data_IF_333871258788
#
_entry.id   IF_333871258788
#
_cell.length_a   1.000
_cell.length_b   1.000
_cell.length_c   1.000
_cell.angle_alpha   90.00
_cell.angle_beta   90.00
_cell.angle_gamma   90.00
#
_symmetry.space_group_name_H-M   'P 1'
#
loop_
_entity.id
_entity.type
_entity.pdbx_description
1 polymer ?
#
# COMPACT_ATOMS: atom_id res chain seq x y z
N UNK A 1 -22.18 67.47 -17.95
CA UNK A 1 -23.16 67.95 -18.16
C UNK A 1 -24.03 66.84 -18.35
N UNK A 2 -25.02 66.65 -17.65
CA UNK A 2 -26.27 65.77 -17.64
C UNK A 2 -27.43 66.71 -18.93
N UNK A 3 -27.90 65.49 -19.57
CA UNK A 3 -29.52 65.47 -19.72
C UNK A 3 -29.70 63.69 -20.61
N UNK A 4 -30.18 62.95 -19.95
CA UNK A 4 -31.90 62.75 -20.14
C UNK A 4 -32.81 63.32 -21.58
N UNK A 5 -33.62 62.43 -21.66
CA UNK A 5 -34.28 61.54 -21.14
C UNK A 5 -35.16 60.20 -22.46
N UNK A 6 -35.83 59.68 -21.58
CA UNK A 6 -36.86 59.44 -21.98
C UNK A 6 -37.01 57.53 -22.79
N UNK A 7 -37.70 56.64 -22.45
CA UNK A 7 -38.53 55.59 -23.07
C UNK A 7 -39.60 56.16 -23.19
N UNK A 8 -40.85 54.96 -24.08
CA UNK A 8 -41.66 54.44 -23.08
C UNK A 8 -41.74 53.35 -24.54
N UNK A 9 -43.26 52.13 -23.29
CA UNK A 9 -43.02 50.67 -23.21
C UNK A 9 -44.11 50.47 -23.96
N UNK A 10 -44.52 48.89 -24.72
CA UNK A 10 -45.45 48.23 -24.61
C UNK A 10 -45.02 46.68 -24.86
N UNK A 11 -45.70 45.77 -24.27
CA UNK A 11 -45.80 44.13 -24.40
C UNK A 11 -47.12 43.35 -25.18
N UNK A 12 -46.94 42.47 -25.48
CA UNK A 12 -46.72 41.62 -24.86
C UNK A 12 -46.69 40.13 -26.45
N UNK A 13 -46.35 38.53 -25.90
CA UNK A 13 -46.99 37.68 -26.82
C UNK A 13 -45.63 36.92 -27.36
N UNK A 14 -46.09 35.79 -26.59
CA UNK A 14 -45.06 34.37 -26.89
C UNK A 14 -45.99 33.13 -28.39
N UNK A 15 -45.47 32.40 -28.59
CA UNK A 15 -45.82 31.15 -27.94
C UNK A 15 -44.53 30.04 -28.09
N UNK A 16 -44.76 29.14 -26.92
CA UNK A 16 -44.25 27.63 -26.90
C UNK A 16 -42.85 26.72 -27.69
N UNK A 17 -42.21 26.26 -27.13
CA UNK A 17 -41.78 24.90 -27.57
C UNK A 17 -41.28 24.31 -26.36
N UNK A 18 -42.59 23.39 -25.54
CA UNK A 18 -42.21 21.92 -25.29
C UNK A 18 -41.40 21.52 -24.08
N UNK A 19 -41.39 21.79 -22.85
CA UNK A 19 -40.94 20.58 -22.08
C UNK A 19 -41.25 19.00 -22.21
N UNK A 20 -39.99 18.47 -22.03
CA UNK A 20 -40.37 16.90 -21.05
C UNK A 20 -38.98 16.54 -20.12
N UNK A 21 -39.46 15.74 -19.56
CA UNK A 21 -38.54 15.37 -18.41
C UNK A 21 -37.47 14.06 -18.85
N UNK A 22 -36.85 13.07 -18.90
CA UNK A 22 -36.23 12.95 -17.50
C UNK A 22 -34.61 12.12 -17.64
N UNK A 23 -34.37 12.25 -15.96
CA UNK A 23 -33.39 11.19 -15.43
C UNK A 23 -32.25 10.66 -16.37
N UNK A 24 -30.95 11.12 -15.77
CA UNK A 24 -29.36 10.57 -16.34
C UNK A 24 -28.01 10.81 -15.54
N UNK A 25 -27.97 10.21 -14.09
CA UNK A 25 -26.90 10.43 -13.73
C UNK A 25 -25.56 9.87 -14.52
N UNK A 26 -24.26 10.44 -14.56
CA UNK A 26 -23.31 10.29 -13.45
C UNK A 26 -22.15 11.14 -13.64
N UNK A 27 -21.20 11.92 -12.26
CA UNK A 27 -20.13 11.87 -12.09
C UNK A 27 -19.63 12.02 -13.71
N UNK A 28 -19.08 13.25 -13.48
CA UNK A 28 -17.84 14.18 -13.51
C UNK A 28 -16.31 13.89 -12.50
N UNK A 29 -16.33 12.93 -11.63
CA UNK A 29 -15.44 13.08 -10.97
C UNK A 29 -14.25 13.07 -11.25
N UNK A 30 -13.61 14.18 -10.94
CA UNK A 30 -11.76 15.30 -10.60
C UNK A 30 -11.13 13.55 -10.71
N UNK A 31 -10.92 13.48 -11.96
CA UNK A 31 -9.31 12.45 -12.37
C UNK A 31 -8.00 13.45 -11.74
N UNK A 32 -8.53 13.94 -10.53
CA UNK A 32 -7.09 14.03 -9.91
C UNK A 32 -6.08 13.30 -10.14
N UNK A 33 -5.21 13.70 -11.32
CA UNK A 33 -4.28 12.41 -11.35
C UNK A 33 -2.78 12.43 -9.79
N UNK A 34 -2.68 11.05 -9.47
CA UNK A 34 -1.70 11.17 -8.56
C UNK A 34 0.12 11.52 -8.34
N UNK A 35 0.17 11.59 -9.94
CA UNK A 35 1.25 12.57 -10.28
C UNK A 35 0.85 14.20 -9.95
N UNK A 36 -0.25 14.71 -9.94
CA UNK A 36 -0.41 16.33 -9.61
C UNK A 36 -0.48 16.66 -8.40
N UNK A 37 -1.08 15.58 -7.47
CA UNK A 37 -0.89 15.53 -5.56
C UNK A 37 0.26 15.36 -5.22
N UNK A 38 0.94 14.28 -5.85
CA UNK A 38 2.67 14.44 -5.73
C UNK A 38 3.15 15.47 -5.94
N UNK A 39 3.43 16.36 -6.99
CA UNK A 39 4.01 17.42 -7.46
C UNK A 39 3.66 18.45 -6.42
N UNK A 40 2.62 18.28 -5.88
CA UNK A 40 1.50 19.51 -5.23
C UNK A 40 2.20 19.66 -3.49
N UNK A 41 2.31 18.00 -3.06
CA UNK A 41 3.31 17.45 -1.60
C UNK A 41 4.43 17.87 -1.45
N UNK A 42 5.12 17.42 -2.96
CA UNK A 42 6.52 17.65 -3.19
C UNK A 42 6.98 19.12 -3.21
N UNK A 43 6.31 19.78 -3.57
CA UNK A 43 6.58 21.07 -3.91
C UNK A 43 6.06 22.39 -2.39
N UNK A 44 4.85 21.67 -1.15
CA UNK A 44 4.84 22.13 -0.05
C UNK A 44 5.70 22.08 0.52
N UNK A 45 6.17 20.76 0.56
CA UNK A 45 7.45 19.89 1.35
C UNK A 45 8.49 21.52 1.53
N UNK A 46 8.95 21.47 0.03
CA UNK A 46 10.68 21.74 -0.34
C UNK A 46 10.03 23.61 0.02
N UNK A 47 9.11 24.49 0.11
CA UNK A 47 8.38 25.55 0.58
C UNK A 47 8.52 25.42 2.05
N UNK A 48 7.78 24.55 3.01
CA UNK A 48 8.01 24.08 4.25
C UNK A 48 9.46 24.42 5.21
N UNK A 49 10.28 23.12 4.32
CA UNK A 49 11.40 23.22 4.68
C UNK A 49 12.32 24.61 3.99
N UNK A 50 12.61 25.08 3.23
CA UNK A 50 12.98 26.18 3.11
C UNK A 50 12.75 27.42 4.33
N UNK A 51 11.50 27.28 4.83
CA UNK A 51 10.82 28.39 5.35
C UNK A 51 11.47 27.89 6.69
N UNK A 52 11.11 26.67 7.64
CA UNK A 52 12.39 26.13 8.50
C UNK A 52 13.37 26.51 8.60
N UNK A 53 14.25 26.70 7.64
CA UNK A 53 15.47 26.42 7.27
C UNK A 53 16.13 28.29 7.64
N UNK A 54 15.26 29.18 6.73
CA UNK A 54 14.85 30.81 7.31
C UNK A 54 14.40 30.81 8.61
N UNK A 55 13.34 30.37 9.58
CA UNK A 55 13.25 30.66 10.81
C UNK A 55 14.46 30.17 11.43
N UNK A 56 14.94 28.92 11.51
CA UNK A 56 16.34 29.11 11.93
C UNK A 56 17.62 30.09 11.41
N UNK A 57 17.48 30.60 10.65
CA UNK A 57 18.69 31.41 10.43
C UNK A 57 18.39 32.61 10.99
N UNK A 58 16.74 33.06 11.36
CA UNK A 58 16.44 34.30 12.10
C UNK A 58 16.66 34.46 13.94
N UNK A 59 17.06 32.93 14.15
CA UNK A 59 17.73 32.84 15.87
C UNK A 59 16.74 33.24 16.75
N UNK A 60 15.43 33.51 16.76
CA UNK A 60 14.87 33.78 17.76
C UNK A 60 13.70 33.01 18.38
N UNK A 61 13.11 33.21 19.69
CA UNK A 61 12.16 31.98 20.56
C UNK A 61 11.51 31.70 19.19
N UNK A 62 10.89 32.73 18.66
CA UNK A 62 9.55 32.22 18.07
C UNK A 62 10.05 32.09 16.94
N UNK A 63 10.92 32.08 16.46
CA UNK A 63 11.33 31.32 15.01
C UNK A 63 11.61 30.02 15.16
N UNK A 64 12.49 29.58 16.17
CA UNK A 64 12.65 28.29 16.84
C UNK A 64 11.37 27.66 16.47
N UNK A 65 10.49 27.79 18.07
CA UNK A 65 8.99 27.41 17.91
C UNK A 65 8.06 27.46 16.39
N UNK A 66 8.31 28.49 15.50
CA UNK A 66 7.82 27.18 14.04
C UNK A 66 8.43 26.71 13.69
N UNK A 67 10.10 26.78 13.63
CA UNK A 67 10.67 25.77 12.86
C UNK A 67 10.72 24.80 13.60
N UNK A 68 10.35 24.40 14.91
CA UNK A 68 9.66 22.99 15.63
C UNK A 68 8.77 22.67 15.49
N UNK A 69 7.43 23.22 14.85
CA UNK A 69 6.23 23.47 14.52
C UNK A 69 6.48 22.45 12.75
N UNK A 70 7.21 23.09 12.18
CA UNK A 70 7.47 22.59 10.91
C UNK A 70 8.19 21.54 10.46
N UNK A 71 9.14 21.26 11.60
CA UNK A 71 9.85 20.17 11.86
C UNK A 71 8.73 18.88 12.51
N UNK A 72 7.75 19.37 12.97
CA UNK A 72 6.74 18.16 13.08
C UNK A 72 6.24 17.71 12.18
N UNK A 73 5.79 19.11 11.38
CA UNK A 73 4.57 18.10 10.18
C UNK A 73 6.15 17.38 9.33
N UNK A 74 7.25 17.71 9.08
CA UNK A 74 7.66 16.57 8.47
C UNK A 74 8.05 15.11 9.08
N UNK A 75 8.21 14.91 10.45
CA UNK A 75 8.33 13.90 11.44
C UNK A 75 6.92 13.03 11.42
N UNK A 76 6.11 13.79 11.70
CA UNK A 76 4.64 13.35 11.43
C UNK A 76 4.39 12.41 10.27
N UNK A 77 4.83 13.42 9.38
CA UNK A 77 4.23 12.99 7.62
C UNK A 77 4.91 11.84 6.85
N UNK A 78 5.79 11.48 7.47
CA UNK A 78 6.87 10.26 6.99
C UNK A 78 5.97 8.85 7.29
N UNK A 79 5.61 8.13 6.43
CA UNK A 79 4.46 7.12 6.56
C UNK A 79 5.05 5.83 6.90
N UNK A 80 4.50 5.14 7.68
CA UNK A 80 5.17 3.52 8.36
C UNK A 80 5.30 2.83 7.09
N UNK A 81 5.10 2.88 6.00
CA UNK A 81 5.92 2.12 5.09
C UNK A 81 5.97 3.04 4.08
N UNK A 82 6.87 2.52 3.46
CA UNK A 82 7.67 2.58 1.96
C UNK A 82 7.10 3.66 1.00
N UNK A 83 7.81 5.06 1.60
CA UNK A 83 8.39 5.81 0.48
C UNK A 83 9.32 7.13 1.32
N UNK A 84 10.14 6.88 1.94
CA UNK A 84 10.64 8.00 2.15
C UNK A 84 11.40 8.47 0.98
N UNK A 85 11.31 9.89 0.46
CA UNK A 85 11.90 10.32 -0.20
C UNK A 85 13.39 10.11 -0.15
N UNK A 86 13.74 9.68 -1.43
CA UNK A 86 15.36 9.86 -1.72
C UNK A 86 16.11 10.91 -1.67
N UNK A 87 15.43 12.18 -1.75
CA UNK A 87 15.79 13.58 -1.42
C UNK A 87 16.37 13.34 0.02
N UNK A 88 15.31 13.20 0.90
CA UNK A 88 15.87 12.91 2.21
C UNK A 88 16.63 12.42 2.58
N UNK A 89 16.89 11.27 2.08
CA UNK A 89 18.10 10.41 2.67
C UNK A 89 19.37 10.28 1.47
N UNK A 90 19.45 11.37 0.55
CA UNK A 90 20.10 11.51 -0.36
C UNK A 90 21.36 12.62 0.97
N UNK A 91 20.52 13.47 1.63
CA UNK A 91 20.96 14.46 1.94
C UNK A 91 21.93 13.90 3.05
N UNK A 92 21.43 12.76 3.73
CA UNK A 92 21.90 11.92 5.18
C UNK A 92 22.84 11.25 4.94
N UNK A 93 23.23 10.77 4.17
CA UNK A 93 24.40 9.82 3.37
C UNK A 93 25.67 10.37 3.70
N UNK A 94 25.84 11.78 4.01
CA UNK A 94 27.44 12.29 4.32
C UNK A 94 27.18 12.46 5.74
N UNK A 95 28.34 11.23 6.38
CA UNK A 95 28.61 11.43 7.76
C UNK A 95 28.46 12.87 8.87
N UNK A 96 29.10 14.24 7.69
CA UNK A 96 28.47 15.40 8.95
C UNK A 96 27.40 15.61 8.98
N UNK A 97 26.25 15.22 8.38
CA UNK A 97 25.10 15.65 8.19
C UNK A 97 24.18 15.08 9.40
N UNK A 98 24.14 13.38 9.77
CA UNK A 98 24.21 12.27 10.70
C UNK A 98 24.06 13.34 11.92
N UNK A 99 25.45 13.36 12.40
CA UNK A 99 26.01 14.31 13.98
C UNK A 99 25.09 15.43 13.90
N UNK A 100 24.24 16.22 12.80
CA UNK A 100 23.63 17.43 12.52
C UNK A 100 21.92 17.22 13.08
N UNK A 101 21.72 15.90 12.70
CA UNK A 101 20.58 15.05 12.65
C UNK A 101 20.45 14.78 13.94
N UNK A 102 21.56 13.88 14.39
CA UNK A 102 21.47 13.47 16.10
C UNK A 102 21.32 14.61 16.98
N UNK A 103 22.50 15.66 16.69
CA UNK A 103 22.00 16.90 17.57
C UNK A 103 20.88 17.41 17.55
N UNK A 104 20.03 17.68 16.26
CA UNK A 104 18.42 18.18 15.89
C UNK A 104 18.07 17.71 17.13
N UNK A 105 17.61 16.28 16.91
CA UNK A 105 16.81 15.34 17.39
C UNK A 105 16.99 15.60 18.84
N UNK A 106 18.28 15.03 19.44
CA UNK A 106 18.22 15.53 20.81
C UNK A 106 17.88 16.91 21.27
N UNK A 107 18.13 18.40 20.64
CA UNK A 107 17.50 19.32 21.43
C UNK A 107 16.02 19.12 20.68
N UNK A 108 15.28 19.07 19.96
CA UNK A 108 13.87 19.05 19.64
C UNK A 108 13.39 18.04 20.71
N UNK A 109 14.05 16.80 21.43
CA UNK A 109 13.70 15.99 22.51
C UNK A 109 13.59 16.73 24.16
N UNK A 110 14.69 17.75 23.85
CA UNK A 110 15.15 18.38 25.10
C UNK A 110 14.09 20.12 25.16
N UNK A 111 13.96 20.87 24.19
CA UNK A 111 12.59 21.69 24.15
C UNK A 111 11.20 21.65 24.00
N UNK A 112 11.04 20.57 23.61
CA UNK A 112 9.84 20.03 22.90
C UNK A 112 8.94 18.60 23.30
N UNK A 113 9.11 18.59 24.97
CA UNK A 113 8.55 16.95 25.25
C UNK A 113 7.64 16.11 24.49
N UNK A 114 6.73 16.64 24.33
CA UNK A 114 5.83 16.37 23.18
C UNK A 114 5.96 15.79 22.21
N UNK A 115 6.73 15.80 21.50
CA UNK A 115 8.01 15.27 20.27
C UNK A 115 8.99 14.08 20.93
N UNK A 116 9.31 14.02 21.98
CA UNK A 116 9.92 13.24 22.50
C UNK A 116 9.75 11.31 21.86
N UNK A 117 8.52 10.94 21.69
CA UNK A 117 7.84 9.72 21.28
C UNK A 117 8.71 9.36 19.67
N UNK A 118 8.35 10.47 18.68
CA UNK A 118 8.71 10.82 16.93
C UNK A 118 10.02 10.83 17.42
N UNK A 119 10.93 11.21 18.05
CA UNK A 119 12.36 11.47 18.39
C UNK A 119 12.83 10.41 18.33
N UNK A 120 11.99 9.26 19.74
CA UNK A 120 12.26 8.13 19.67
C UNK A 120 12.23 6.96 18.10
N UNK A 121 11.19 6.83 17.63
CA UNK A 121 10.80 6.71 16.83
C UNK A 121 11.95 6.88 15.18
N UNK A 122 12.74 8.11 15.51
CA UNK A 122 13.52 8.79 14.30
C UNK A 122 14.72 8.17 14.56
N UNK A 123 15.35 8.58 15.90
CA UNK A 123 16.42 7.74 16.46
C UNK A 123 16.52 5.72 16.07
N UNK A 124 15.76 5.36 16.33
CA UNK A 124 15.44 4.05 16.29
C UNK A 124 15.61 3.74 14.68
N UNK A 125 14.57 4.60 13.81
CA UNK A 125 15.04 4.33 12.52
C UNK A 125 16.29 4.47 11.43
N UNK A 126 17.20 5.58 12.50
CA UNK A 126 18.63 6.03 11.94
C UNK A 126 19.47 4.88 12.33
N UNK A 127 19.54 4.14 13.68
CA UNK A 127 20.80 2.55 13.58
C UNK A 127 19.17 1.59 12.72
N UNK A 128 18.70 1.49 13.07
CA UNK A 128 17.96 0.24 11.95
C UNK A 128 18.41 0.03 10.24
N UNK A 129 18.72 1.68 9.72
CA UNK A 129 19.51 1.76 8.56
C UNK A 129 20.77 1.44 8.20
N UNK A 130 21.22 1.22 9.28
CA UNK A 130 22.75 0.91 9.93
C UNK A 130 23.25 -0.56 10.20
N UNK A 131 21.85 -1.12 10.41
CA UNK A 131 22.27 -2.70 10.98
C UNK A 131 22.36 -2.39 12.59
N UNK A 132 22.81 -1.74 13.26
CA UNK A 132 22.83 -1.07 14.50
C UNK A 132 21.74 -1.49 15.59
N UNK A 133 21.80 -2.98 15.93
CA UNK A 133 21.03 -3.42 16.62
C UNK A 133 21.47 -3.49 18.15
N UNK A 134 22.95 -3.59 18.59
CA UNK A 134 23.17 -2.68 20.19
C UNK A 134 23.00 -2.03 20.29
N UNK A 135 22.75 -0.70 19.36
CA UNK A 135 22.71 0.62 19.43
C UNK A 135 21.21 0.82 19.53
N UNK A 136 20.00 0.30 18.93
CA UNK A 136 18.88 0.21 19.10
C UNK A 136 18.40 -0.06 20.58
N UNK A 137 18.96 -1.05 21.09
CA UNK A 137 18.44 -1.73 22.34
C UNK A 137 18.83 -0.50 23.69
N UNK A 138 20.02 0.10 23.42
CA UNK A 138 20.90 0.96 23.98
C UNK A 138 20.05 2.58 24.41
N UNK A 139 19.26 2.82 23.24
CA UNK A 139 18.49 4.09 22.59
C UNK A 139 17.34 3.85 23.09
N UNK A 140 16.86 2.81 22.94
CA UNK A 140 15.35 2.22 23.57
C UNK A 140 15.79 2.41 25.59
N UNK A 141 16.74 2.03 25.67
CA UNK A 141 16.33 1.57 26.68
C UNK A 141 16.48 2.92 27.60
N UNK A 142 17.30 3.87 26.95
CA UNK A 142 18.46 5.00 28.02
C UNK A 142 16.66 5.98 27.69
N UNK A 143 16.58 6.29 26.22
CA UNK A 143 15.38 7.35 25.80
C UNK A 143 13.82 7.33 26.88
N UNK A 144 13.42 5.88 26.73
CA UNK A 144 12.08 5.44 27.50
C UNK A 144 12.15 6.00 29.05
N UNK A 145 13.71 5.68 29.62
CA UNK A 145 13.53 5.51 31.46
C UNK A 145 13.86 7.33 31.18
N UNK A 146 15.04 8.37 30.64
CA UNK A 146 15.10 9.45 30.99
C UNK A 146 13.54 10.43 30.43
N UNK A 147 13.28 9.99 29.49
CA UNK A 147 11.86 10.75 29.37
C UNK A 147 10.16 10.16 29.40
N UNK A 148 10.14 9.24 30.13
CA UNK A 148 9.62 8.67 30.87
C UNK A 148 8.23 8.37 29.85
N UNK A 149 8.45 7.24 28.87
CA UNK A 149 7.44 7.06 27.88
C UNK A 149 6.58 6.33 28.16
N UNK A 150 6.67 5.33 29.05
CA UNK A 150 6.01 4.07 29.19
C UNK A 150 4.87 3.72 29.07
N UNK A 151 3.92 5.05 28.64
CA UNK A 151 2.23 5.08 28.66
C UNK A 151 2.09 5.44 26.95
N UNK A 152 2.85 5.72 26.09
CA UNK A 152 2.92 6.05 25.03
C UNK A 152 3.35 4.76 24.07
N UNK A 153 2.52 4.50 23.08
CA UNK A 153 2.65 3.36 21.79
C UNK A 153 3.52 3.22 21.39
N UNK A 154 4.65 3.88 20.65
CA UNK A 154 5.60 4.01 20.03
C UNK A 154 6.55 3.52 21.26
N UNK A 155 6.79 3.95 22.36
CA UNK A 155 8.08 3.23 23.66
C UNK A 155 7.74 1.79 23.84
N UNK A 156 5.74 1.56 23.99
CA UNK A 156 5.74 0.30 24.64
C UNK A 156 6.00 -0.74 23.34
N UNK A 157 5.75 -0.59 22.00
CA UNK A 157 6.37 -1.29 21.10
C UNK A 157 8.15 -0.80 20.95
N UNK A 158 9.07 -0.08 21.01
CA UNK A 158 10.24 0.00 21.07
C UNK A 158 10.85 -1.36 22.08
N UNK A 159 10.17 -0.76 23.63
CA UNK A 159 10.61 -1.30 24.72
C UNK A 159 10.17 -2.99 24.76
N UNK A 160 9.39 -3.52 24.11
CA UNK A 160 8.82 -5.01 23.69
C UNK A 160 9.52 -5.58 22.51
N UNK A 161 9.88 -4.52 21.93
CA UNK A 161 10.86 -5.52 20.41
C UNK A 161 12.49 -5.28 20.70
N UNK A 162 12.82 -4.42 21.80
CA UNK A 162 13.99 -4.98 22.54
C UNK A 162 14.17 -6.03 23.29
N UNK A 163 13.15 -6.38 23.89
CA UNK A 163 13.12 -6.88 24.85
C UNK A 163 13.16 -8.32 24.39
N UNK A 164 12.34 -9.08 23.62
CA UNK A 164 12.34 -9.82 23.02
C UNK A 164 13.30 -9.98 21.86
N UNK A 165 13.85 -9.19 21.37
CA UNK A 165 14.85 -8.79 20.29
C UNK A 165 15.98 -10.52 20.29
N UNK A 166 16.19 -11.34 20.57
CA UNK A 166 16.63 -12.76 20.16
C UNK A 166 15.57 -13.19 19.41
N UNK A 167 14.30 -13.61 20.10
CA UNK A 167 12.92 -13.97 19.43
C UNK A 167 12.65 -14.08 18.12
N UNK A 168 12.88 -12.13 17.95
CA UNK A 168 12.65 -11.34 16.68
C UNK A 168 13.53 -12.44 15.80
N UNK A 169 14.69 -11.99 16.13
CA UNK A 169 15.78 -12.28 15.25
C UNK A 169 15.76 -14.14 14.81
N UNK A 170 15.33 -14.78 16.15
CA UNK A 170 15.69 -16.33 15.74
C UNK A 170 14.05 -16.95 15.66
N UNK A 171 13.07 -16.16 15.03
CA UNK A 171 11.58 -16.19 15.18
C UNK A 171 11.17 -17.77 14.41
N UNK A 172 10.85 -18.99 15.69
CA UNK A 172 10.20 -19.51 14.93
C UNK A 172 8.92 -19.71 15.91
N UNK A 173 7.23 -20.11 15.15
CA UNK A 173 6.56 -19.75 15.71
C UNK A 173 5.78 -20.48 16.89
N UNK A 174 6.65 -21.81 16.97
CA UNK A 174 6.46 -23.30 17.76
C UNK A 174 6.68 -22.94 19.00
N UNK A 175 8.16 -21.77 19.29
CA UNK A 175 8.68 -21.63 20.09
C UNK A 175 8.21 -20.31 21.10
N UNK A 176 7.23 -20.22 20.44
CA UNK A 176 7.03 -18.68 21.53
C UNK A 176 6.18 -18.90 23.09
N UNK A 177 6.59 -18.08 23.94
CA UNK A 177 5.84 -18.01 25.11
C UNK A 177 4.37 -17.40 25.20
N UNK A 178 3.78 -17.62 26.24
CA UNK A 178 2.37 -16.87 26.44
C UNK A 178 2.76 -15.28 26.22
N UNK A 179 3.43 -14.70 27.54
CA UNK A 179 4.31 -13.51 27.69
C UNK A 179 4.67 -12.98 26.46
N UNK A 180 5.26 -13.43 26.13
CA UNK A 180 5.88 -12.66 24.40
C UNK A 180 4.79 -12.25 23.73
N UNK A 181 3.31 -13.00 23.94
CA UNK A 181 1.88 -12.77 23.13
C UNK A 181 0.99 -12.14 23.61
N UNK A 182 1.16 -12.38 24.92
CA UNK A 182 0.74 -11.27 26.04
C UNK A 182 0.55 -9.72 25.87
N UNK A 183 2.20 -9.59 25.77
CA UNK A 183 2.85 -8.13 25.40
C UNK A 183 2.71 -8.09 24.09
N UNK A 184 2.79 -8.45 22.98
CA UNK A 184 2.55 -8.20 21.79
C UNK A 184 0.70 -7.52 21.72
N UNK A 185 -0.15 -8.34 22.21
CA UNK A 185 -1.40 -8.26 22.14
C UNK A 185 -1.80 -6.72 23.37
N UNK A 186 -0.91 -6.41 23.69
CA UNK A 186 -1.15 -5.08 24.39
C UNK A 186 -0.53 -3.68 24.17
N UNK A 187 0.69 -3.98 22.97
CA UNK A 187 1.09 -3.20 21.90
C UNK A 187 -0.04 -2.64 21.06
N UNK A 188 -0.66 -3.91 20.71
CA UNK A 188 -0.97 -4.07 19.44
C UNK A 188 -2.78 -3.02 19.81
N UNK A 189 -3.26 -3.29 21.18
CA UNK A 189 -4.38 -2.72 22.11
C UNK A 189 -4.11 -1.30 21.99
N UNK A 190 -3.17 -0.69 22.37
CA UNK A 190 -2.48 0.44 22.84
C UNK A 190 -2.80 1.27 21.57
N UNK A 191 -1.90 0.96 20.57
CA UNK A 191 -2.06 1.40 19.20
C UNK A 191 -3.75 1.40 19.05
N UNK A 192 -4.46 0.30 19.01
CA UNK A 192 -5.68 0.60 18.70
C UNK A 192 -6.86 1.74 19.53
N UNK A 193 -6.50 1.87 20.63
CA UNK A 193 -6.72 3.48 21.60
C UNK A 193 -6.61 4.44 21.29
N UNK A 194 -4.71 4.48 20.46
CA UNK A 194 -4.62 5.74 20.49
C UNK A 194 -5.10 6.08 18.73
N UNK A 195 -5.63 5.14 18.48
CA UNK A 195 -5.98 5.14 16.61
C UNK A 195 -5.10 5.37 15.86
N UNK A 196 -3.83 4.72 16.36
CA UNK A 196 -2.82 4.63 15.32
C UNK A 196 -2.93 3.64 15.06
N UNK A 197 -2.74 2.97 13.53
CA UNK A 197 -2.01 2.26 12.96
C UNK A 197 -0.73 1.26 13.14
N UNK A 198 -0.92 0.29 13.40
CA UNK A 198 0.87 -0.57 13.33
C UNK A 198 1.57 -0.91 12.19
N UNK A 199 2.70 -1.32 12.09
CA UNK A 199 3.24 -1.55 11.22
C UNK A 199 2.94 -3.04 10.44
N UNK A 200 2.47 -3.76 9.23
CA UNK A 200 1.84 -4.68 8.44
C UNK A 200 2.55 -5.65 9.22
N UNK A 201 4.03 -5.78 9.49
CA UNK A 201 4.77 -6.56 10.29
C UNK A 201 4.71 -7.33 11.61
N UNK A 202 3.95 -5.97 12.05
CA UNK A 202 3.21 -6.35 13.39
C UNK A 202 2.49 -6.82 14.03
N UNK A 203 1.23 -6.49 12.91
CA UNK A 203 0.05 -7.41 12.98
C UNK A 203 0.18 -8.60 12.20
N UNK A 204 0.85 -9.00 11.05
CA UNK A 204 0.90 -9.71 10.65
C UNK A 204 1.90 -11.41 11.48
N UNK A 205 3.17 -10.76 12.03
CA UNK A 205 3.31 -11.20 13.62
C UNK A 205 2.36 -11.87 14.60
N UNK A 206 1.20 -11.18 15.02
CA UNK A 206 -0.07 -11.34 15.99
C UNK A 206 -0.28 -12.27 15.26
N UNK A 207 -0.75 -12.27 14.23
CA UNK A 207 -1.84 -12.70 13.28
C UNK A 207 -1.03 -14.53 12.85
N UNK A 208 0.12 -14.50 12.65
CA UNK A 208 0.51 -15.56 12.78
C UNK A 208 0.86 -16.49 13.74
N UNK A 209 1.32 -16.02 15.01
CA UNK A 209 1.07 -16.67 16.36
C UNK A 209 0.14 -17.11 16.98
N UNK A 210 -1.53 -16.40 16.78
CA UNK A 210 -2.81 -16.11 17.33
C UNK A 210 -3.42 -17.23 16.37
N UNK A 211 -3.48 -17.11 15.12
CA UNK A 211 -4.21 -17.89 13.96
C UNK A 211 -5.87 -17.59 14.32
N UNK A 212 -6.05 -18.20 14.36
CA UNK A 212 -7.48 -17.52 14.41
C UNK A 212 -8.67 -17.34 15.71
N UNK A 213 -7.43 -17.01 16.74
CA UNK A 213 -7.54 -16.39 17.93
C UNK A 213 -7.46 -14.07 18.16
N UNK A 214 -6.44 -14.25 16.66
CA UNK A 214 -6.46 -12.72 16.18
C UNK A 214 -7.55 -11.96 15.70
N UNK A 215 -8.48 -12.90 15.25
CA UNK A 215 -9.49 -12.52 14.45
C UNK A 215 -10.33 -11.06 15.35
N UNK A 216 -10.58 -11.36 16.54
CA UNK A 216 -11.55 -10.27 17.12
C UNK A 216 -10.37 -8.65 17.04
N UNK A 217 -9.32 -9.16 17.96
CA UNK A 217 -8.60 -7.80 17.66
C UNK A 217 -8.19 -7.72 16.06
N UNK A 218 -8.49 -8.09 15.40
CA UNK A 218 -7.69 -7.67 13.92
C UNK A 218 -9.36 -7.32 13.39
N UNK A 219 -11.05 -7.66 13.87
CA UNK A 219 -12.19 -6.75 13.29
C UNK A 219 -12.11 -5.98 13.86
N UNK A 220 -11.08 -5.29 15.17
CA UNK A 220 -11.67 -3.77 15.51
C UNK A 220 -10.86 -2.88 14.94
N UNK A 221 -9.70 -3.83 14.98
CA UNK A 221 -8.72 -2.67 13.99
C UNK A 221 -9.27 -2.79 12.15
N UNK A 222 -10.24 -3.66 11.72
CA UNK A 222 -10.78 -3.26 10.46
C UNK A 222 -12.37 -2.70 10.83
N UNK A 223 -12.36 -2.47 11.88
CA UNK A 223 -13.60 -1.27 11.78
C UNK A 223 -13.04 0.22 12.29
N UNK A 224 -11.90 0.35 12.90
CA UNK A 224 -11.69 1.57 12.75
C UNK A 224 -10.37 2.42 11.38
N UNK A 225 -10.46 1.11 10.73
CA UNK A 225 -9.33 1.07 9.34
C UNK A 225 -9.73 0.43 8.42
N UNK A 226 -11.41 0.72 7.72
CA UNK A 226 -11.67 -0.20 6.63
C UNK A 226 -11.33 -0.12 5.53
N UNK A 227 -10.57 1.23 5.08
CA UNK A 227 -9.90 1.40 3.69
C UNK A 227 -8.53 0.57 3.96
N UNK A 228 -8.01 -0.21 4.94
CA UNK A 228 -6.23 -0.61 4.82
C UNK A 228 -6.54 -2.06 4.53
N UNK A 229 -5.29 -2.45 3.19
CA UNK A 229 -5.72 -3.57 2.67
C UNK A 229 -4.75 -4.82 3.55
N UNK A 230 -3.86 -4.57 4.27
CA UNK A 230 -3.36 -5.67 4.74
C UNK A 230 -3.69 -5.82 6.05
N UNK A 231 -4.72 -5.28 6.77
CA UNK A 231 -5.94 -5.72 7.91
C UNK A 231 -6.72 -6.96 7.20
N UNK A 232 -7.20 -6.34 6.06
CA UNK A 232 -8.22 -7.24 5.14
C UNK A 232 -7.31 -8.48 4.83
N UNK A 233 -6.13 -8.47 4.62
CA UNK A 233 -5.46 -9.43 3.76
C UNK A 233 -5.10 -10.75 4.68
N UNK A 234 -4.75 -10.22 6.37
CA UNK A 234 -4.38 -11.13 6.94
C UNK A 234 -5.92 -11.21 8.12
N UNK A 235 -7.06 -10.98 7.68
CA UNK A 235 -8.06 -11.52 8.08
C UNK A 235 -8.45 -12.81 7.97
N UNK A 236 -7.86 -12.52 6.29
CA UNK A 236 -8.44 -13.57 4.97
C UNK A 236 -7.56 -14.58 5.21
N UNK A 237 -6.37 -14.25 5.34
CA UNK A 237 -5.22 -15.82 5.27
C UNK A 237 -5.37 -16.42 6.97
N UNK A 238 -6.42 -15.96 7.85
CA UNK A 238 -6.56 -16.89 8.85
C UNK A 238 -7.91 -17.24 8.71
N UNK A 239 -9.08 -17.11 7.98
CA UNK A 239 -10.20 -17.69 7.61
C UNK A 239 -10.20 -18.55 6.56
N UNK A 240 -9.37 -18.36 5.64
CA UNK A 240 -9.25 -19.54 4.50
C UNK A 240 -8.85 -20.78 5.05
N UNK A 241 -9.20 -22.10 5.14
CA UNK A 241 -9.25 -23.00 5.80
C UNK A 241 -8.98 -24.21 4.89
N UNK A 242 -9.77 -23.80 4.00
CA UNK A 242 -9.66 -25.15 2.52
C UNK A 242 -9.56 -24.14 0.89
N UNK A 243 -9.58 -25.04 0.09
CA UNK A 243 -8.87 -24.67 -1.35
C UNK A 243 -10.26 -23.76 -2.10
N UNK A 244 -11.51 -24.27 -1.22
CA UNK A 244 -12.48 -23.49 -1.88
C UNK A 244 -13.01 -22.50 -1.07
N UNK A 245 -12.56 -21.78 -0.36
CA UNK A 245 -12.74 -20.80 0.37
C UNK A 245 -11.74 -19.78 -0.65
N UNK A 246 -10.72 -20.23 -0.83
CA UNK A 246 -9.26 -19.06 -2.04
C UNK A 246 -10.22 -19.16 -3.04
N UNK A 247 -10.79 -19.93 -3.74
CA UNK A 247 -11.18 -19.74 -4.78
C UNK A 247 -12.38 -18.77 -5.00
N UNK A 248 -13.31 -19.37 -3.97
CA UNK A 248 -14.88 -18.53 -3.69
C UNK A 248 -14.52 -17.09 -3.14
N UNK A 249 -13.43 -16.69 -2.60
CA UNK A 249 -12.98 -15.20 -2.35
C UNK A 249 -12.35 -14.62 -3.57
N UNK A 250 -11.29 -15.42 -4.70
CA UNK A 250 -10.94 -14.83 -5.65
C UNK A 250 -12.14 -14.44 -6.98
N UNK A 251 -13.08 -15.32 -6.83
CA UNK A 251 -13.95 -15.04 -7.80
C UNK A 251 -14.70 -13.82 -7.19
N UNK A 252 -15.13 -13.85 -6.02
CA UNK A 252 -15.96 -12.97 -5.61
C UNK A 252 -15.37 -11.59 -5.02
N UNK A 253 -14.14 -11.41 -5.11
CA UNK A 253 -13.49 -10.29 -5.15
C UNK A 253 -14.07 -9.48 -7.00
N UNK A 254 -14.03 -9.98 -7.55
CA UNK A 254 -14.47 -9.51 -9.23
C UNK A 254 -12.88 -9.33 -10.24
N UNK A 255 -11.85 -10.00 -9.53
CA UNK A 255 -10.17 -10.53 -10.06
C UNK A 255 -9.65 -9.34 -10.10
N UNK A 256 -10.06 -8.45 -8.67
CA UNK A 256 -8.97 -7.00 -8.78
C UNK A 256 -7.33 -6.90 -8.86
N UNK A 257 -6.69 -6.25 -8.70
CA UNK A 257 -5.25 -6.44 -8.63
C UNK A 257 -4.47 -7.18 -7.65
N UNK A 258 -5.45 -6.63 -6.60
CA UNK A 258 -4.90 -7.37 -5.38
C UNK A 258 -5.23 -9.20 -5.03
N UNK A 259 -6.18 -9.60 -6.13
CA UNK A 259 -6.32 -11.28 -6.04
C UNK A 259 -5.53 -11.95 -7.09
N UNK A 260 -4.24 -11.09 -7.82
CA UNK A 260 -2.94 -11.74 -8.03
C UNK A 260 -2.20 -12.31 -7.00
N UNK A 261 -2.10 -10.80 -6.12
CA UNK A 261 -1.12 -10.93 -5.19
C UNK A 261 -1.38 -12.19 -4.19
N UNK A 262 -2.46 -11.85 -3.62
CA UNK A 262 -3.34 -12.88 -3.17
C UNK A 262 -3.07 -14.03 -3.52
N UNK A 263 -3.38 -14.83 -4.74
CA UNK A 263 -3.09 -15.76 -5.69
C UNK A 263 -1.71 -16.41 -5.46
N UNK A 264 -1.01 -15.77 -5.88
CA UNK A 264 0.81 -16.06 -5.63
C UNK A 264 1.31 -16.22 -4.23
N UNK A 265 0.40 -15.74 -3.32
CA UNK A 265 0.96 -16.14 -1.84
C UNK A 265 0.07 -17.48 -1.48
N UNK A 266 -1.31 -17.39 -2.29
CA UNK A 266 -1.71 -19.07 -2.36
C UNK A 266 -1.28 -19.77 -3.00
N UNK A 267 -0.83 -20.20 -3.71
CA UNK A 267 -0.88 -20.85 -4.93
C UNK A 267 -0.50 -22.70 -4.68
N UNK A 268 -0.02 -22.85 -3.33
CA UNK A 268 0.29 -24.00 -2.71
C UNK A 268 -1.14 -24.77 -1.79
N UNK A 269 -2.07 -23.98 -1.26
CA UNK A 269 -3.27 -24.15 -1.74
C UNK A 269 -4.14 -24.63 -2.47
N UNK A 270 -3.67 -24.62 -3.96
CA UNK A 270 -4.81 -24.67 -4.97
C UNK A 270 -4.36 -26.04 -5.93
N UNK A 271 -5.02 -26.75 -6.18
CA UNK A 271 -4.59 -28.05 -7.25
C UNK A 271 -4.02 -27.22 -8.85
N UNK A 272 -3.48 -27.74 -8.88
CA UNK A 272 -2.60 -26.89 -10.33
C UNK A 272 -3.70 -26.74 -11.35
N UNK A 273 -4.50 -27.61 -11.90
CA UNK A 273 -5.82 -27.09 -12.58
C UNK A 273 -6.72 -26.03 -12.47
N UNK A 274 -6.71 -26.10 -11.11
CA UNK A 274 -8.02 -25.17 -10.65
C UNK A 274 -6.95 -23.40 -10.74
N UNK A 275 -5.86 -23.86 -10.34
CA UNK A 275 -5.02 -22.41 -10.10
C UNK A 275 -4.56 -22.08 -11.51
N UNK A 276 -4.57 -22.83 -12.49
CA UNK A 276 -4.43 -22.75 -13.77
C UNK A 276 -5.71 -21.82 -14.96
N UNK A 277 -6.79 -22.12 -14.25
CA UNK A 277 -8.08 -22.23 -14.50
C UNK A 277 -8.57 -20.48 -14.09
N UNK A 278 -7.79 -20.41 -12.77
CA UNK A 278 -8.46 -19.36 -11.79
C UNK A 278 -7.54 -18.16 -12.47
N UNK A 279 -6.31 -18.25 -12.56
CA UNK A 279 -5.20 -17.44 -13.17
C UNK A 279 -5.31 -17.09 -14.56
N UNK A 280 -6.36 -17.91 -15.21
CA UNK A 280 -6.70 -17.74 -16.50
C UNK A 280 -8.02 -16.63 -16.46
N UNK A 281 -9.22 -17.16 -15.76
CA UNK A 281 -10.25 -16.13 -16.11
C UNK A 281 -9.33 -14.81 -14.89
N UNK A 282 -9.05 -14.68 -14.44
CA UNK A 282 -8.34 -13.40 -13.72
C UNK A 282 -7.37 -12.81 -15.05
N UNK A 283 -6.77 -13.00 -15.92
CA UNK A 283 -6.00 -12.05 -17.26
C UNK A 283 -7.25 -11.85 -18.16
N UNK A 284 -8.19 -12.77 -18.12
CA UNK A 284 -9.33 -11.98 -18.64
C UNK A 284 -9.98 -11.13 -18.17
N UNK A 285 -10.51 -11.10 -16.90
CA UNK A 285 -11.39 -10.08 -16.26
C UNK A 285 -9.94 -8.78 -16.12
N UNK A 286 -9.02 -8.76 -15.79
CA UNK A 286 -8.15 -7.66 -15.80
C UNK A 286 -6.81 -8.37 -16.72
N UNK A 287 -6.69 -7.87 -18.07
CA UNK A 287 -5.65 -8.33 -19.25
C UNK A 287 -4.51 -6.96 -19.18
N UNK A 288 -5.07 -5.89 -18.29
CA UNK A 288 -4.37 -4.63 -18.57
C UNK A 288 -2.53 -4.46 -17.78
N UNK A 289 -2.50 -5.71 -17.02
CA UNK A 289 -1.64 -6.06 -15.98
C UNK A 289 -1.02 -7.22 -16.38
N UNK A 290 0.35 -6.48 -16.78
CA UNK A 290 1.69 -7.21 -17.00
C UNK A 290 1.73 -8.13 -16.34
N UNK A 291 1.88 -8.18 -15.03
CA UNK A 291 2.37 -9.33 -13.75
C UNK A 291 1.28 -10.28 -13.97
N UNK A 292 -0.42 -10.30 -14.45
CA UNK A 292 -0.86 -11.08 -14.31
C UNK A 292 -0.50 -12.68 -15.39
N UNK A 293 -0.59 -12.21 -16.54
CA UNK A 293 -0.07 -12.85 -17.86
C UNK A 293 1.67 -13.23 -17.45
N UNK A 294 2.37 -12.52 -16.67
CA UNK A 294 3.83 -13.36 -16.23
C UNK A 294 3.53 -15.03 -15.25
N UNK A 295 2.70 -14.18 -14.04
CA UNK A 295 2.49 -15.23 -13.49
C UNK A 295 1.16 -16.39 -13.85
N UNK A 296 0.37 -15.90 -14.65
CA UNK A 296 -0.36 -17.43 -15.41
C UNK A 296 0.71 -18.09 -16.22
N UNK A 297 1.69 -17.20 -17.09
CA UNK A 297 2.81 -18.12 -17.85
C UNK A 297 3.80 -19.12 -16.89
N UNK A 298 4.19 -18.45 -15.85
CA UNK A 298 5.30 -19.40 -14.59
C UNK A 298 4.60 -20.81 -14.18
N UNK A 299 2.94 -20.60 -14.02
CA UNK A 299 2.33 -21.83 -13.25
C UNK A 299 2.20 -22.96 -15.02
N UNK A 300 1.33 -22.25 -16.09
CA UNK A 300 1.57 -23.50 -17.50
C UNK A 300 2.57 -23.67 -17.98
N UNK A 301 3.73 -23.41 -17.44
CA UNK A 301 4.97 -23.68 -18.39
C UNK A 301 5.34 -24.92 -17.30
N UNK A 302 4.89 -25.34 -16.54
CA UNK A 302 4.70 -26.49 -15.42
C UNK A 302 4.69 -27.83 -16.28
N UNK A 303 6.01 -28.56 -16.47
CA UNK A 303 5.47 -29.99 -16.82
C UNK A 303 4.23 -30.87 -15.98
N UNK A 304 3.70 -30.58 -15.17
CA UNK A 304 2.84 -31.49 -14.63
C UNK A 304 1.57 -31.80 -15.57
N UNK A 305 0.90 -33.26 -14.99
CA UNK A 305 -0.16 -33.83 -15.86
C UNK A 305 -1.50 -32.70 -15.65
N UNK A 306 -1.95 -32.17 -14.16
CA UNK A 306 -3.02 -31.40 -14.46
C UNK A 306 -2.42 -30.22 -14.89
N UNK A 307 -1.29 -29.72 -14.92
CA UNK A 307 -1.84 -28.13 -15.46
C UNK A 307 -1.67 -28.67 -17.20
N UNK A 308 -1.57 -29.60 -17.68
CA UNK A 308 -2.06 -30.06 -19.16
C UNK A 308 -3.48 -30.31 -19.15
N UNK A 309 -3.62 -30.77 -18.11
CA UNK A 309 -5.39 -31.38 -17.92
C UNK A 309 -6.34 -30.11 -18.14
N UNK A 310 -5.57 -28.90 -17.71
CA UNK A 310 -6.48 -28.26 -17.34
C UNK A 310 -6.22 -26.62 -18.88
N UNK A 311 -4.80 -26.95 -19.20
CA UNK A 311 -4.45 -26.18 -20.59
C UNK A 311 -5.50 -27.09 -21.71
N UNK A 312 -5.75 -28.38 -21.86
CA UNK A 312 -6.71 -28.75 -22.91
C UNK A 312 -8.14 -28.59 -22.36
N UNK A 313 -8.71 -28.23 -21.16
CA UNK A 313 -10.27 -27.78 -20.85
C UNK A 313 -10.05 -26.50 -21.30
N UNK A 314 -8.75 -25.40 -21.09
CA UNK A 314 -9.10 -24.12 -21.75
C UNK A 314 -9.11 -23.96 -23.15
N UNK A 315 -8.09 -25.14 -24.02
CA UNK A 315 -8.42 -25.08 -25.85
C UNK A 315 -9.47 -25.02 -26.25
N UNK A 316 -10.23 -26.08 -25.37
CA UNK A 316 -11.77 -27.00 -25.84
C UNK A 316 -12.65 -25.51 -25.74
N UNK A 317 -12.62 -24.35 -24.89
CA UNK A 317 -13.88 -23.41 -24.13
C UNK A 317 -13.22 -22.48 -25.51
N UNK A 318 -14.74 -21.93 -25.68
CA UNK A 318 -14.88 -20.57 -26.41
C UNK A 318 -14.38 -19.30 -25.85
N UNK A 319 -13.64 -19.23 -24.52
CA UNK A 319 -12.64 -18.42 -24.16
C UNK A 319 -10.90 -18.46 -25.18
N UNK A 320 -10.60 -19.25 -25.80
CA UNK A 320 -9.47 -19.20 -26.57
C UNK A 320 -9.25 -18.35 -27.64
N UNK A 321 -10.78 -17.94 -28.04
CA UNK A 321 -10.79 -17.41 -29.02
C UNK A 321 -10.77 -15.82 -28.85
N UNK A 322 -10.17 -15.29 -28.01
CA UNK A 322 -9.35 -14.60 -27.48
C UNK A 322 -7.92 -14.13 -28.04
N UNK A 323 -7.81 -15.45 -28.51
CA UNK A 323 -6.03 -15.57 -28.64
C UNK A 323 -6.44 -15.81 -30.73
N UNK A 324 -7.59 -15.81 -31.09
CA UNK A 324 -8.47 -15.52 -32.59
C UNK A 324 -7.85 -14.06 -32.97
N UNK A 325 -7.37 -13.82 -34.28
CA UNK A 325 -7.14 -12.68 -35.08
C UNK A 325 -8.28 -11.72 -35.22
N UNK A 326 -9.74 -12.54 -35.22
CA UNK A 326 -10.43 -11.32 -34.88
C UNK A 326 -11.43 -10.94 -33.41
N UNK A 327 -10.77 -11.67 -32.40
CA UNK A 327 -11.03 -11.89 -31.08
C UNK A 327 -10.05 -11.51 -30.33
N UNK A 328 -8.80 -10.70 -30.24
CA UNK A 328 -7.77 -10.32 -30.18
C UNK A 328 -7.74 -9.17 -29.21
N UNK A 329 -7.82 -9.79 -27.85
CA UNK A 329 -7.76 -8.78 -27.15
C UNK A 329 -6.43 -7.75 -26.40
N UNK A 330 -4.91 -8.59 -27.19
CA UNK A 330 -4.32 -8.04 -27.61
C UNK A 330 -3.92 -6.77 -27.95
N UNK A 331 -4.49 -6.24 -28.66
CA UNK A 331 -4.78 -5.04 -29.33
C UNK A 331 -5.63 -4.01 -28.30
N UNK A 332 -5.79 -4.28 -26.76
CA UNK A 332 -5.94 -3.71 -25.96
C UNK A 332 -5.40 -3.47 -25.07
N UNK A 333 -3.98 -4.59 -25.07
CA UNK A 333 -3.62 -4.37 -24.56
C UNK A 333 -2.59 -2.77 -24.22
N UNK A 334 -2.18 -2.64 -23.08
CA UNK A 334 -1.00 -1.85 -22.66
C UNK A 334 0.36 -2.36 -23.42
N UNK A 335 1.06 -1.68 -24.11
CA UNK A 335 2.48 -2.18 -24.81
C UNK A 335 2.92 -2.98 -24.40
N UNK A 336 3.67 -2.38 -22.92
CA UNK A 336 4.30 -3.90 -21.88
C UNK A 336 4.08 -5.25 -21.84
N UNK A 337 2.58 -5.37 -22.12
CA UNK A 337 1.86 -6.58 -21.89
C UNK A 337 1.91 -7.44 -22.89
N UNK A 338 2.23 -6.98 -24.22
CA UNK A 338 2.09 -7.42 -25.25
C UNK A 338 3.00 -8.73 -25.43
N UNK A 339 4.19 -8.56 -24.98
CA UNK A 339 5.10 -9.65 -24.98
C UNK A 339 4.88 -10.82 -23.70
N UNK A 340 4.07 -10.60 -22.65
CA UNK A 340 3.40 -11.65 -21.78
C UNK A 340 2.48 -12.42 -22.77
N UNK A 341 1.30 -11.55 -22.47
CA UNK A 341 0.55 -12.06 -23.62
C UNK A 341 0.57 -12.74 -24.81
N UNK A 342 1.81 -12.94 -25.65
CA UNK A 342 2.01 -13.67 -26.64
C UNK A 342 2.58 -15.10 -26.00
N UNK A 343 3.51 -14.83 -24.92
CA UNK A 343 4.10 -16.40 -24.49
C UNK A 343 2.86 -17.04 -23.81
N UNK A 344 1.58 -16.51 -23.08
CA UNK A 344 1.02 -17.16 -23.10
C UNK A 344 0.08 -18.08 -24.15
N UNK A 345 -0.14 -17.18 -25.13
CA UNK A 345 -0.68 -17.84 -25.93
C UNK A 345 0.23 -18.83 -26.71
N UNK A 346 1.18 -18.64 -26.83
CA UNK A 346 2.17 -20.08 -27.39
C UNK A 346 1.93 -21.48 -26.60
N UNK A 347 0.92 -21.16 -25.65
CA UNK A 347 1.06 -22.71 -24.93
C UNK A 347 -0.70 -22.88 -25.53
N UNK A 348 -1.47 -22.35 -26.10
CA UNK A 348 -2.37 -22.22 -25.99
C UNK A 348 -3.08 -22.11 -27.71
N UNK A 349 -2.39 -21.60 -28.66
CA UNK A 349 -2.73 -21.58 -29.77
C UNK A 349 -1.99 -22.27 -30.40
N UNK A 350 -2.19 -22.83 -31.70
CA UNK A 350 -0.45 -23.41 -32.85
C UNK A 350 0.49 -22.06 -33.23
N UNK A 351 1.08 -22.40 -34.08
CA UNK A 351 2.38 -21.59 -34.13
C UNK A 351 2.07 -20.90 -35.53
N UNK A 352 0.94 -21.13 -36.12
CA UNK A 352 0.70 -20.48 -37.61
C UNK A 352 -0.20 -19.33 -37.00
N UNK A 353 -1.24 -19.75 -36.04
CA UNK A 353 -2.03 -18.70 -35.16
C UNK A 353 -1.00 -17.67 -34.34
N UNK A 354 0.00 -18.20 -33.93
CA UNK A 354 0.52 -17.49 -32.92
C UNK A 354 1.52 -16.38 -33.91
N UNK A 355 2.50 -16.79 -35.04
CA UNK A 355 2.86 -15.83 -35.77
C UNK A 355 2.51 -14.61 -36.20
N UNK A 356 0.65 -15.02 -37.30
CA UNK A 356 -0.72 -14.15 -37.30
C UNK A 356 -0.86 -13.24 -35.87
N UNK A 357 -0.76 -13.23 -34.61
CA UNK A 357 -0.86 -12.81 -33.58
C UNK A 357 0.73 -11.32 -33.31
N UNK A 358 1.18 -12.13 -33.31
CA UNK A 358 2.67 -10.93 -33.56
C UNK A 358 2.64 -10.06 -34.17
N UNK A 359 2.59 -10.28 -35.96
CA UNK A 359 2.43 -8.98 -36.93
C UNK A 359 1.12 -8.36 -36.46
N UNK A 360 0.37 -8.82 -35.87
CA UNK A 360 -0.77 -7.54 -35.52
C UNK A 360 -0.49 -6.98 -34.17
N UNK A 361 0.37 -7.18 -33.14
CA UNK A 361 0.12 -6.63 -32.59
C UNK A 361 1.95 -5.90 -31.76
N UNK A 362 2.70 -6.33 -32.82
CA UNK A 362 4.31 -5.78 -32.86
C UNK A 362 4.45 -4.18 -34.22
N UNK A 363 3.19 -4.47 -35.31
CA UNK A 363 2.79 -3.35 -36.09
C UNK A 363 1.75 -2.70 -36.07
#
# INVERSE_FOLDING_TARGET
MNSDDSQPSSEEGEPEKKRRHSEGYTSNQLSGSKTHYQNLKSYTNAKLLHLGKTLLAYNTHESHKYALEIASIFLNGIPPEGYVPEDLFTHFKKEPTEKLFKRFLSITATTTPHLRASVLEHSVRLLAVKDDIAGIADEVTRRCNEWNLEKHELAKHYKWAVKHMDVLTNFNPKNITSDFTVELENVLVTYLERLRLPNKNLIGLYCQIQGKKSLELLNKYIRSFPSIYFLRFNRLKIILSTEEDLIKFVTLSGYSSVSVEFLNCFKHMVSPDKLVLLLFDLVLAIPYLKRNWAILHEVISGESREVSEALESIKRSELVNMFNVHGNIGRRLPQDCVEPYLRVASVLVDPPHLELLRLQLTH
#
